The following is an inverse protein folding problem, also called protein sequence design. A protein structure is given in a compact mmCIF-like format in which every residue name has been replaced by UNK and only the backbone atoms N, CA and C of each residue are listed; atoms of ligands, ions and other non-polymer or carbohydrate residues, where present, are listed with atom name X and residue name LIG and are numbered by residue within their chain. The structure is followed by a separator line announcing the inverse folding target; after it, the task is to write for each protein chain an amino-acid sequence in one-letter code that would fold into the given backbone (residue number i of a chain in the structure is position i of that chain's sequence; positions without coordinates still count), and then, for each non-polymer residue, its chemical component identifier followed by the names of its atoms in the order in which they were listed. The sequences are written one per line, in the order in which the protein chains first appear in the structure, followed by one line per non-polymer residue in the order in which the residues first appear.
data_IF_747616254374
#
_entry.id   IF_747616254374
#
_cell.length_a   1.000
_cell.length_b   1.000
_cell.length_c   1.000
_cell.angle_alpha   90.00
_cell.angle_beta   90.00
_cell.angle_gamma   90.00
#
_symmetry.space_group_name_H-M   'P 1'
#
loop_
_entity.id
_entity.type
_entity.pdbx_description
1 polymer ?
#
# COMPACT_ATOMS: atom_id res chain seq x y z
N UNK A 1 28.44 3.15 17.39
CA UNK A 1 28.67 3.89 15.99
C UNK A 1 27.41 3.13 15.37
N UNK A 2 26.53 4.09 14.68
CA UNK A 2 25.53 3.23 13.84
C UNK A 2 25.55 2.52 12.38
N UNK A 3 24.80 1.36 12.27
CA UNK A 3 24.70 0.64 11.35
C UNK A 3 24.42 1.43 9.95
N UNK A 4 23.47 2.20 9.62
CA UNK A 4 23.64 2.88 8.91
C UNK A 4 24.45 3.60 8.43
N UNK A 5 24.12 3.86 6.89
CA UNK A 5 24.71 4.57 6.19
C UNK A 5 23.86 5.80 5.47
N UNK A 6 22.52 5.34 5.29
CA UNK A 6 21.42 6.29 5.18
C UNK A 6 19.84 5.47 5.57
N UNK A 7 19.72 6.16 6.90
CA UNK A 7 18.31 5.51 7.42
C UNK A 7 17.20 6.20 6.78
N UNK A 8 17.30 7.33 5.81
CA UNK A 8 15.91 7.70 5.11
C UNK A 8 16.15 7.05 4.14
N UNK A 9 16.74 5.74 3.23
CA UNK A 9 15.98 5.06 2.34
C UNK A 9 15.12 4.53 2.61
N UNK A 10 14.73 3.94 4.19
CA UNK A 10 14.38 3.29 4.00
C UNK A 10 12.64 4.02 5.03
N UNK A 11 12.61 4.72 4.65
CA UNK A 11 11.24 5.77 5.25
C UNK A 11 10.37 5.67 3.72
N UNK A 12 9.10 5.37 4.42
CA UNK A 12 7.82 5.20 3.12
C UNK A 12 8.27 6.82 2.49
N UNK A 13 8.51 7.61 2.27
CA UNK A 13 8.84 8.89 1.53
C UNK A 13 9.73 8.80 0.74
N UNK A 14 10.40 8.03 0.94
CA UNK A 14 11.89 7.65 -0.10
C UNK A 14 11.36 7.09 -0.78
N UNK A 15 12.04 8.13 -2.19
CA UNK A 15 11.84 7.60 -3.76
C UNK A 15 13.33 7.06 -4.16
N UNK A 16 13.68 6.12 -4.59
CA UNK A 16 14.69 5.35 -4.73
C UNK A 16 15.09 6.19 -6.45
N UNK A 17 16.15 5.75 -6.60
CA UNK A 17 16.55 6.39 -8.18
C UNK A 17 15.85 4.40 -9.47
N UNK A 18 15.81 4.25 -8.57
CA UNK A 18 15.41 2.42 -9.67
C UNK A 18 14.01 2.21 -8.68
N UNK A 19 13.34 1.74 -9.35
CA UNK A 19 12.29 0.84 -9.25
C UNK A 19 12.40 -0.87 -9.89
N UNK A 20 12.98 -1.55 -9.13
CA UNK A 20 13.40 -2.59 -10.26
C UNK A 20 12.01 -3.21 -9.91
N UNK A 21 11.76 -4.35 -10.89
CA UNK A 21 10.52 -5.02 -11.56
C UNK A 21 9.27 -4.29 -11.57
N UNK A 22 9.79 -2.54 -12.22
CA UNK A 22 8.17 -2.36 -12.66
C UNK A 22 8.98 -1.45 -13.54
N UNK A 23 10.02 -1.91 -14.52
CA UNK A 23 10.16 -1.29 -15.68
C UNK A 23 9.31 -0.97 -16.84
N UNK A 24 8.09 -2.71 -17.13
CA UNK A 24 7.29 -2.77 -18.09
C UNK A 24 6.10 -1.55 -17.78
N UNK A 25 5.64 -1.44 -16.13
CA UNK A 25 4.81 -0.72 -16.36
C UNK A 25 5.07 0.63 -16.54
N UNK A 26 6.57 1.15 -15.82
CA UNK A 26 6.78 2.29 -15.86
C UNK A 26 6.97 3.09 -17.85
N UNK A 27 7.27 1.74 -18.09
CA UNK A 27 7.74 2.01 -20.04
C UNK A 27 6.50 2.42 -20.33
N UNK A 28 4.96 1.75 -20.42
CA UNK A 28 3.70 1.81 -20.76
C UNK A 28 3.46 3.16 -21.05
N UNK A 29 3.17 3.69 -18.58
CA UNK A 29 2.92 4.83 -18.54
C UNK A 29 4.00 6.03 -18.77
N UNK A 30 5.00 5.90 -19.40
CA UNK A 30 5.94 6.78 -19.83
C UNK A 30 5.60 7.22 -21.44
N UNK A 31 5.56 6.21 -22.22
CA UNK A 31 5.12 5.79 -23.71
C UNK A 31 3.59 6.82 -23.89
N UNK A 32 2.79 6.66 -23.17
CA UNK A 32 1.71 7.08 -23.20
C UNK A 32 1.29 8.65 -22.92
N UNK A 33 2.39 8.76 -21.88
CA UNK A 33 2.15 10.28 -21.67
C UNK A 33 3.09 11.22 -22.39
N UNK A 34 4.57 10.36 -23.07
CA UNK A 34 5.03 10.89 -24.22
C UNK A 34 3.67 11.67 -25.17
N UNK A 35 2.91 11.42 -25.20
CA UNK A 35 2.28 12.50 -26.54
C UNK A 35 1.86 13.96 -26.21
N UNK A 36 1.81 13.89 -24.86
CA UNK A 36 1.72 15.10 -24.14
C UNK A 36 2.72 16.18 -24.77
N UNK A 37 3.93 15.89 -24.72
CA UNK A 37 5.10 16.01 -25.54
C UNK A 37 4.73 16.84 -27.25
N UNK A 38 3.96 16.02 -28.05
CA UNK A 38 3.53 16.14 -29.09
C UNK A 38 1.82 17.02 -29.38
N UNK A 39 2.25 17.24 -28.40
CA UNK A 39 0.33 18.37 -28.04
C UNK A 39 -0.92 17.26 -28.07
N UNK A 40 -0.58 16.03 -27.90
CA UNK A 40 -1.71 14.66 -28.41
C UNK A 40 -2.08 14.68 -27.01
N UNK A 41 -3.40 13.88 -27.15
CA UNK A 41 -4.18 13.59 -26.11
C UNK A 41 -3.36 11.89 -25.65
N UNK A 42 -3.06 11.77 -24.56
CA UNK A 42 -3.02 10.41 -24.26
C UNK A 42 -4.42 9.65 -23.68
N UNK A 43 -4.11 8.46 -23.73
CA UNK A 43 -5.49 7.65 -23.27
C UNK A 43 -5.36 8.10 -21.25
N UNK A 44 -6.24 7.91 -20.56
CA UNK A 44 -6.06 7.64 -19.11
C UNK A 44 -5.98 6.64 -18.66
N UNK A 45 -4.86 6.88 -17.53
CA UNK A 45 -4.49 5.46 -17.38
C UNK A 45 -4.88 5.24 -15.80
N UNK A 46 -5.06 3.89 -15.91
CA UNK A 46 -5.53 3.37 -14.40
C UNK A 46 -4.92 2.44 -13.66
N UNK A 47 -3.91 2.64 -12.39
CA UNK A 47 -3.46 1.63 -12.15
C UNK A 47 -3.73 1.34 -10.55
N UNK A 48 -4.28 -0.13 -10.32
CA UNK A 48 -4.66 -0.96 -9.82
C UNK A 48 -3.92 -2.19 -8.97
N UNK A 49 -4.29 -2.45 -7.53
CA UNK A 49 -3.67 -3.52 -7.32
C UNK A 49 -3.59 -3.17 -5.63
N UNK A 50 -3.14 -4.73 -4.90
CA UNK A 50 -3.18 -4.68 -3.66
C UNK A 50 -2.50 -3.21 -2.72
N UNK A 51 -2.46 -3.18 -1.56
CA UNK A 51 -1.57 -1.91 -0.66
C UNK A 51 -0.12 -2.56 -1.03
N UNK A 52 1.03 -1.75 -0.62
CA UNK A 52 2.23 -1.82 -0.81
C UNK A 52 3.29 -2.76 -2.28
N UNK A 53 2.37 -2.65 -3.44
CA UNK A 53 3.03 -3.00 -4.27
C UNK A 53 4.15 -2.30 -5.45
N UNK A 54 3.73 -0.78 -4.93
CA UNK A 54 4.81 0.49 -5.65
C UNK A 54 3.89 0.95 -6.59
N UNK A 55 2.41 1.22 -6.55
CA UNK A 55 1.95 2.09 -7.23
C UNK A 55 2.15 3.58 -7.06
N UNK A 56 1.83 4.14 -6.59
CA UNK A 56 2.53 5.66 -5.85
C UNK A 56 3.64 5.86 -6.21
N UNK A 57 4.85 4.68 -5.76
CA UNK A 57 6.34 5.12 -5.94
C UNK A 57 6.15 5.24 -7.54
N UNK A 58 5.71 4.09 -8.27
CA UNK A 58 5.89 4.36 -9.93
C UNK A 58 5.20 5.61 -10.48
N UNK A 59 4.03 5.97 -9.58
CA UNK A 59 3.51 7.35 -10.48
C UNK A 59 4.63 8.69 -9.85
N UNK A 60 4.89 8.71 -8.64
CA UNK A 60 5.80 9.80 -8.11
C UNK A 60 7.36 9.59 -9.40
N UNK A 61 7.84 8.72 -9.34
CA UNK A 61 8.97 8.02 -10.17
C UNK A 61 8.60 8.78 -11.39
N UNK A 62 7.76 8.41 -12.41
CA UNK A 62 7.41 9.01 -13.23
C UNK A 62 7.11 10.67 -14.05
N UNK A 63 6.15 11.25 -12.35
CA UNK A 63 6.26 12.68 -12.45
C UNK A 63 7.39 13.02 -12.20
N UNK A 64 8.86 12.87 -11.37
CA UNK A 64 10.26 13.10 -11.42
C UNK A 64 10.59 13.17 -12.76
N UNK A 65 10.37 12.33 -13.39
CA UNK A 65 11.90 12.17 -14.62
C UNK A 65 10.70 13.15 -15.71
N UNK A 66 9.33 13.05 -15.32
CA UNK A 66 8.82 13.66 -16.26
C UNK A 66 9.18 15.64 -16.67
N UNK A 67 9.23 16.01 -14.85
CA UNK A 67 9.31 17.62 -14.63
C UNK A 67 11.11 17.84 -15.07
N UNK A 68 11.93 16.53 -14.89
CA UNK A 68 13.46 17.03 -15.19
C UNK A 68 13.12 16.72 -16.92
N UNK A 69 12.85 16.43 -17.37
CA UNK A 69 12.85 15.83 -18.76
C UNK A 69 12.33 16.83 -20.20
N UNK A 70 10.75 17.26 -19.56
CA UNK A 70 9.79 17.30 -20.40
C UNK A 70 9.71 18.89 -20.09
N UNK A 71 9.11 19.47 -19.17
CA UNK A 71 9.00 20.58 -18.76
C UNK A 71 7.52 20.42 -18.60
N UNK A 72 6.91 19.73 -18.74
CA UNK A 72 5.42 19.34 -18.64
C UNK A 72 5.39 19.35 -16.80
N UNK A 73 3.89 19.95 -16.67
CA UNK A 73 3.58 20.64 -15.33
C UNK A 73 2.84 19.37 -15.01
N UNK A 74 3.48 18.46 -13.81
CA UNK A 74 3.01 17.15 -12.87
C UNK A 74 2.50 18.13 -11.56
N UNK A 75 0.87 16.99 -11.64
CA UNK A 75 1.00 17.55 -10.04
C UNK A 75 0.17 15.96 -9.42
N UNK A 76 0.82 15.51 -8.10
CA UNK A 76 0.36 14.65 -7.38
C UNK A 76 -0.53 14.94 -6.22
N UNK A 77 -1.73 14.39 -6.36
CA UNK A 77 -2.85 15.16 -5.35
C UNK A 77 -3.42 13.28 -4.66
N UNK A 78 -3.59 13.14 -3.54
CA UNK A 78 -3.64 12.30 -2.38
C UNK A 78 -5.76 12.89 -1.83
N UNK A 79 -5.96 11.68 -3.09
CA UNK A 79 -7.58 11.94 -3.03
C UNK A 79 -8.23 11.64 -1.48
N UNK A 80 -7.18 10.92 -0.03
CA UNK A 80 -7.44 10.73 1.66
C UNK A 80 -7.49 12.25 1.73
N UNK A 81 -6.59 13.18 1.45
CA UNK A 81 -6.34 14.62 1.62
C UNK A 81 -7.35 15.77 1.18
N UNK A 82 -7.19 15.61 -0.24
CA UNK A 82 -7.80 16.38 -1.35
C UNK A 82 -9.29 15.73 -1.44
N UNK A 83 -10.34 15.43 -0.92
CA UNK A 83 -11.38 14.17 -1.68
C UNK A 83 -12.69 15.19 -1.79
N UNK A 84 -12.84 16.53 -2.18
CA UNK A 84 -13.42 17.15 -2.93
C UNK A 84 -13.20 17.61 -3.87
N UNK A 85 -14.46 17.97 -5.24
CA UNK A 85 -14.34 18.81 -6.62
C UNK A 85 -13.20 20.04 -6.40
N UNK A 86 -13.99 20.88 -5.60
CA UNK A 86 -13.25 21.68 -4.88
C UNK A 86 -11.63 21.82 -4.48
N UNK A 87 -10.94 20.97 -3.62
CA UNK A 87 -10.25 20.87 -3.17
C UNK A 87 -9.01 20.40 -3.95
N UNK A 88 -9.52 19.37 -4.69
CA UNK A 88 -9.23 18.70 -6.44
C UNK A 88 -8.76 19.80 -7.19
N UNK A 89 -9.66 20.90 -7.52
CA UNK A 89 -9.28 21.78 -8.53
C UNK A 89 -8.24 22.88 -7.57
N UNK A 90 -8.54 23.17 -6.18
CA UNK A 90 -8.18 24.23 -5.96
C UNK A 90 -5.95 23.92 -6.34
N UNK A 91 -5.79 22.90 -5.53
CA UNK A 91 -4.64 21.95 -5.78
C UNK A 91 -3.90 22.15 -7.25
N UNK A 92 -4.66 21.69 -8.07
CA UNK A 92 -4.48 22.00 -9.36
C UNK A 92 -3.71 23.38 -9.79
N UNK A 93 -5.03 24.47 -9.77
CA UNK A 93 -4.55 25.74 -10.05
C UNK A 93 -3.57 26.64 -9.20
N UNK A 94 -3.51 25.79 -8.00
CA UNK A 94 -2.14 26.30 -7.29
C UNK A 94 -0.70 26.26 -8.06
N UNK A 95 -0.88 24.68 -8.53
CA UNK A 95 0.23 24.21 -9.18
C UNK A 95 0.59 24.40 -10.37
N UNK A 96 -0.44 25.01 -11.13
CA UNK A 96 0.07 25.62 -12.13
C UNK A 96 0.50 27.56 -12.17
N UNK A 97 0.05 27.68 -10.80
CA UNK A 97 0.62 29.22 -10.63
C UNK A 97 -1.07 30.32 -11.36
N UNK A 98 -2.31 29.53 -11.19
CA UNK A 98 -3.52 30.46 -11.48
C UNK A 98 -3.70 30.99 -10.12
N UNK A 99 -4.29 31.95 -10.26
CA UNK A 99 -4.97 33.01 -8.84
C UNK A 99 -6.04 32.43 -8.96
N UNK A 100 -6.42 31.59 -7.53
CA UNK A 100 -6.94 30.68 -7.01
C UNK A 100 -6.99 30.92 -5.07
N UNK A 101 -8.01 30.69 -4.45
CA UNK A 101 -8.07 30.70 -3.44
C UNK A 101 -8.76 29.26 -2.86
N UNK A 102 -7.91 29.11 -1.66
CA UNK A 102 -8.67 27.98 -1.11
C UNK A 102 -10.21 27.91 -0.62
N UNK A 103 -9.98 29.30 -0.49
CA UNK A 103 -11.80 29.53 0.05
C UNK A 103 -12.97 30.68 -0.62
N UNK A 104 -13.66 30.96 -0.67
CA UNK A 104 -14.73 31.86 -0.93
C UNK A 104 -15.29 31.87 -2.63
N UNK A 105 -14.56 31.21 -3.39
CA UNK A 105 -14.55 30.78 -4.42
C UNK A 105 -15.81 29.51 -4.94
N UNK A 106 -16.97 29.68 -6.15
CA UNK A 106 -17.18 28.92 -6.97
C UNK A 106 -16.45 27.79 -7.74
N UNK A 107 -16.74 26.37 -7.57
CA UNK A 107 -15.95 25.17 -8.18
C UNK A 107 -15.22 25.93 -9.91
N UNK A 108 -16.80 26.60 -10.53
CA UNK A 108 -16.79 26.95 -11.92
C UNK A 108 -15.38 28.13 -12.05
N UNK A 109 -15.93 28.61 -11.16
CA UNK A 109 -14.67 29.70 -11.63
C UNK A 109 -13.05 29.43 -10.94
N UNK A 110 -12.76 28.66 -10.01
CA UNK A 110 -11.28 27.87 -10.27
C UNK A 110 -11.38 26.90 -11.48
N UNK A 111 -11.78 26.25 -12.09
CA UNK A 111 -11.93 25.62 -12.79
C UNK A 111 -11.70 26.23 -14.27
N UNK A 112 -12.22 27.23 -14.44
CA UNK A 112 -12.32 28.46 -15.34
C UNK A 112 -10.68 29.43 -15.65
N UNK A 113 -10.26 29.60 -14.00
CA UNK A 113 -8.97 29.99 -14.03
C UNK A 113 -7.71 28.99 -14.49
N UNK A 114 -8.12 27.90 -14.14
CA UNK A 114 -7.21 26.86 -14.66
C UNK A 114 -7.18 26.54 -16.52
N UNK A 115 -8.19 26.51 -16.59
CA UNK A 115 -8.44 26.50 -18.43
C UNK A 115 -7.87 27.87 -18.77
N UNK A 116 -8.00 29.19 -17.97
CA UNK A 116 -7.38 30.13 -18.84
C UNK A 116 -5.91 30.07 -18.79
N UNK A 117 -5.16 29.65 -17.19
CA UNK A 117 -3.92 29.45 -17.20
C UNK A 117 -3.14 28.41 -18.30
N UNK A 118 -4.10 27.65 -18.49
CA UNK A 118 -3.77 26.90 -19.45
C UNK A 118 -3.09 26.66 -20.37
N UNK A 119 -4.18 27.70 -21.31
CA UNK A 119 -4.26 28.36 -22.34
C UNK A 119 -3.26 29.36 -22.67
N UNK A 120 -3.21 30.63 -21.92
CA UNK A 120 -2.36 31.47 -21.67
C UNK A 120 -0.80 30.89 -21.79
N UNK A 121 -0.47 30.16 -21.06
CA UNK A 121 0.91 29.86 -20.43
C UNK A 121 1.39 28.52 -21.46
N UNK A 122 0.62 27.93 -22.50
CA UNK A 122 0.14 26.48 -23.42
C UNK A 122 0.84 25.42 -22.30
N UNK A 123 0.43 25.51 -21.55
CA UNK A 123 0.71 24.31 -20.53
C UNK A 123 -0.22 22.73 -20.62
N UNK A 124 0.34 21.71 -20.71
CA UNK A 124 0.25 20.49 -20.88
C UNK A 124 -0.01 20.01 -19.30
N UNK A 125 -0.85 19.24 -18.95
CA UNK A 125 -0.50 18.83 -17.74
C UNK A 125 -0.55 17.13 -17.14
N UNK A 126 0.05 16.60 -16.30
CA UNK A 126 0.11 15.85 -15.99
C UNK A 126 -0.79 15.33 -14.05
N UNK A 127 -1.69 15.16 -14.36
CA UNK A 127 -2.59 15.18 -13.08
C UNK A 127 -2.65 13.40 -12.62
N UNK A 128 -1.95 13.13 -10.94
CA UNK A 128 -1.90 11.81 -10.82
C UNK A 128 -3.31 12.00 -9.44
N UNK A 129 -4.18 11.17 -9.24
CA UNK A 129 -5.65 11.31 -8.58
C UNK A 129 -4.89 10.10 -7.79
N UNK A 130 -4.52 9.77 -6.55
CA UNK A 130 -3.83 8.68 -6.17
C UNK A 130 -5.11 8.63 -4.66
N UNK A 131 -5.43 6.84 -4.46
CA UNK A 131 -6.31 6.79 -3.56
C UNK A 131 -7.96 7.52 -4.39
N UNK A 132 -7.82 6.84 -5.34
CA UNK A 132 -9.27 7.64 -6.23
C UNK A 132 -10.47 7.49 -5.76
N UNK A 133 -10.77 6.24 -5.07
CA UNK A 133 -11.82 5.95 -4.43
C UNK A 133 -12.24 6.52 -3.25
N UNK A 134 -11.37 7.36 -2.58
CA UNK A 134 -12.04 8.39 -1.49
C UNK A 134 -13.13 9.91 -2.23
N UNK A 135 -11.89 10.25 -3.05
CA UNK A 135 -12.80 10.90 -4.13
C UNK A 135 -14.37 10.55 -4.92
N UNK A 136 -13.96 9.73 -5.16
CA UNK A 136 -15.57 8.75 -5.74
C UNK A 136 -16.21 8.92 -5.10
N UNK A 137 -15.93 8.19 -3.92
CA UNK A 137 -17.33 8.23 -2.65
C UNK A 137 -17.86 9.14 -2.24
N UNK A 138 -17.09 10.39 -2.17
CA UNK A 138 -17.31 11.95 -1.63
C UNK A 138 -17.97 12.88 -2.75
N UNK A 139 -17.33 13.13 -3.72
CA UNK A 139 -17.45 13.89 -4.63
C UNK A 139 -16.68 13.88 -6.29
N UNK A 140 -17.29 12.34 -6.82
CA UNK A 140 -16.96 12.53 -7.90
C UNK A 140 -16.73 13.56 -9.61
N UNK A 141 -17.50 14.55 -8.99
CA UNK A 141 -18.54 15.49 -10.28
C UNK A 141 -16.73 16.22 -10.93
N UNK A 142 -15.73 16.24 -10.39
CA UNK A 142 -14.29 16.58 -10.81
C UNK A 142 -13.91 16.13 -11.73
N UNK A 143 -14.18 14.54 -11.76
CA UNK A 143 -13.67 13.53 -12.87
C UNK A 143 -14.09 14.04 -14.08
N UNK A 144 -15.42 14.48 -14.13
CA UNK A 144 -15.95 15.08 -15.23
C UNK A 144 -15.59 15.78 -16.15
N UNK A 145 -15.07 17.20 -14.94
CA UNK A 145 -14.48 18.89 -15.69
C UNK A 145 -13.45 18.08 -16.33
N UNK A 146 -11.92 17.02 -15.49
CA UNK A 146 -10.80 17.13 -16.04
C UNK A 146 -10.96 15.92 -17.27
N UNK A 147 -12.09 15.15 -17.41
CA UNK A 147 -11.40 14.06 -18.30
C UNK A 147 -12.68 15.11 -19.57
N UNK A 148 -13.17 15.83 -19.43
CA UNK A 148 -13.06 17.31 -20.79
C UNK A 148 -12.82 18.19 -21.00
N UNK A 149 -11.77 18.72 -20.07
CA UNK A 149 -11.25 19.91 -20.07
C UNK A 149 -10.91 20.17 -21.77
N UNK A 150 -10.73 19.35 -22.45
CA UNK A 150 -10.15 19.68 -23.54
C UNK A 150 -11.22 20.20 -24.05
N UNK A 151 -12.70 20.23 -23.63
CA UNK A 151 -13.32 20.78 -24.56
C UNK A 151 -13.88 22.57 -24.09
N UNK A 152 -12.98 23.22 -23.50
CA UNK A 152 -12.64 24.35 -23.15
C UNK A 152 -11.27 24.70 -23.59
N UNK A 153 -10.49 24.04 -23.95
CA UNK A 153 -9.05 24.55 -24.06
C UNK A 153 -8.16 23.64 -25.31
N UNK A 154 -7.33 23.78 -25.80
CA UNK A 154 -6.64 23.30 -26.70
C UNK A 154 -5.11 22.30 -26.34
N UNK A 155 -5.05 22.93 -24.90
CA UNK A 155 -4.13 22.52 -24.26
C UNK A 155 -4.44 20.85 -23.78
N UNK A 156 -3.57 19.73 -23.40
CA UNK A 156 -3.74 18.47 -23.14
C UNK A 156 -3.73 18.24 -21.50
N UNK A 157 -4.45 17.23 -21.25
CA UNK A 157 -3.71 16.45 -19.79
C UNK A 157 -3.93 15.16 -19.84
N UNK A 158 -3.21 14.30 -19.17
CA UNK A 158 -2.51 13.22 -19.32
C UNK A 158 -3.31 12.94 -17.76
N UNK A 159 -4.41 12.13 -17.55
CA UNK A 159 -4.73 11.36 -16.11
C UNK A 159 -4.75 9.92 -15.73
N UNK A 160 -3.71 10.29 -14.60
CA UNK A 160 -3.42 9.09 -13.75
C UNK A 160 -4.07 8.39 -12.74
N UNK A 161 -5.02 7.83 -12.34
CA UNK A 161 -6.20 7.45 -11.57
C UNK A 161 -5.30 6.10 -10.57
N UNK A 162 -5.60 6.24 -9.35
CA UNK A 162 -4.48 4.59 -8.53
C UNK A 162 -5.97 4.88 -7.62
N UNK A 163 -5.83 2.91 -7.38
CA UNK A 163 -7.07 2.86 -6.01
C UNK A 163 -6.49 0.93 -6.06
N UNK A 164 -6.57 0.69 -4.61
CA UNK A 164 -6.65 -0.66 -4.50
C UNK A 164 -8.00 -1.48 -4.87
N UNK A 165 -8.74 -0.95 -5.60
CA UNK A 165 -10.31 -1.82 -6.09
C UNK A 165 -10.44 -1.16 -7.38
N UNK A 166 -9.65 -2.16 -8.22
CA UNK A 166 -10.15 -2.58 -9.39
C UNK A 166 -11.41 -2.34 -10.20
N UNK A 167 -12.44 -2.26 -9.16
CA UNK A 167 -14.06 -1.90 -9.42
C UNK A 167 -14.43 -0.64 -9.30
N UNK A 168 -13.51 0.53 -8.92
CA UNK A 168 -13.66 1.33 -8.20
C UNK A 168 -14.82 2.74 -9.15
N UNK A 169 -14.26 2.37 -10.70
CA UNK A 169 -15.15 2.63 -11.62
C UNK A 169 -16.60 2.26 -12.01
N UNK A 170 -16.87 1.21 -11.22
CA UNK A 170 -18.20 0.94 -11.97
C UNK A 170 -19.60 1.33 -11.38
N UNK A 171 -19.74 2.38 -10.18
CA UNK A 171 -20.53 2.79 -9.40
C UNK A 171 -20.66 4.46 -9.73
N UNK A 172 -19.79 4.80 -10.62
CA UNK A 172 -19.51 6.03 -11.17
C UNK A 172 -21.10 6.75 -12.04
N UNK A 173 -21.07 7.80 -12.07
CA UNK A 173 -22.50 8.31 -13.60
C UNK A 173 -21.63 8.16 -14.60
N UNK A 174 -22.91 7.34 -15.33
CA UNK A 174 -22.58 7.28 -16.66
C UNK A 174 -21.89 8.27 -17.82
N UNK A 175 -22.30 9.27 -17.55
CA UNK A 175 -21.85 10.49 -18.17
C UNK A 175 -19.87 10.90 -17.90
N UNK A 176 -20.01 9.84 -16.42
CA UNK A 176 -18.32 10.12 -16.38
C UNK A 176 -17.70 8.93 -16.94
N UNK A 177 -18.39 7.32 -16.95
CA UNK A 177 -18.32 6.19 -17.83
C UNK A 177 -17.99 6.60 -19.17
N UNK A 178 -18.81 7.00 -19.96
CA UNK A 178 -18.50 7.56 -21.05
C UNK A 178 -17.23 8.11 -21.61
N UNK A 179 -16.85 8.94 -20.66
CA UNK A 179 -15.81 9.85 -20.77
C UNK A 179 -14.34 9.55 -20.19
N UNK A 180 -13.78 7.78 -19.79
CA UNK A 180 -12.94 7.28 -19.02
C UNK A 180 -11.86 7.55 -19.96
N UNK A 181 -12.47 6.48 -20.64
CA UNK A 181 -11.33 5.72 -21.97
C UNK A 181 -9.83 5.99 -21.51
N UNK A 182 -10.11 4.72 -20.25
CA UNK A 182 -8.55 4.27 -19.77
C UNK A 182 -7.71 2.90 -20.16
N UNK A 183 -6.67 3.59 -20.01
CA UNK A 183 -5.76 1.78 -19.90
C UNK A 183 -5.90 1.65 -18.67
N UNK A 184 -5.83 0.44 -18.61
CA UNK A 184 -5.91 -0.53 -16.61
C UNK A 184 -4.50 -1.05 -16.91
N UNK A 185 -3.54 -0.97 -15.73
CA UNK A 185 -2.76 -1.18 -15.41
C UNK A 185 -2.56 -1.97 -14.09
N UNK A 186 -2.12 -3.18 -14.24
CA UNK A 186 -2.52 -3.97 -12.98
C UNK A 186 -0.92 -4.23 -12.43
N UNK A 187 -1.08 -3.84 -10.83
CA UNK A 187 0.40 -3.59 -10.24
C UNK A 187 0.06 -5.23 -9.44
N UNK A 188 0.61 -6.23 -9.61
CA UNK A 188 0.79 -7.76 -8.91
C UNK A 188 1.66 -7.15 -7.98
N UNK A 189 1.43 -8.43 -6.92
CA UNK A 189 2.31 -8.68 -5.47
C UNK A 189 3.51 -9.25 -6.18
N UNK A 190 4.93 -8.58 -5.79
CA UNK A 190 5.81 -9.20 -5.69
C UNK A 190 5.93 -10.76 -5.33
N UNK A 191 6.69 -11.20 -6.09
CA UNK A 191 7.30 -12.81 -5.88
C UNK A 191 8.77 -12.78 -4.81
N UNK A 192 9.01 -13.72 -4.89
CA UNK A 192 10.27 -13.74 -3.53
C UNK A 192 11.17 -13.50 -3.68
N UNK A 193 11.49 -13.98 -5.25
CA UNK A 193 12.52 -13.11 -6.16
C UNK A 193 12.90 -11.81 -6.35
N UNK A 194 11.87 -11.17 -6.92
CA UNK A 194 11.46 -9.68 -6.91
C UNK A 194 11.56 -8.82 -5.77
N UNK A 195 11.19 -9.24 -4.62
CA UNK A 195 10.89 -9.10 -2.97
C UNK A 195 12.35 -8.73 -2.62
N UNK A 196 13.18 -9.97 -2.70
CA UNK A 196 14.38 -9.88 -2.56
C UNK A 196 15.83 -9.08 -3.31
N UNK A 197 15.17 -8.90 -4.45
CA UNK A 197 15.97 -7.69 -5.01
C UNK A 197 15.91 -6.35 -4.30
N UNK A 198 14.64 -5.92 -4.60
CA UNK A 198 14.05 -5.08 -3.86
C UNK A 198 14.36 -4.49 -2.57
N UNK A 199 14.65 -5.53 -1.55
CA UNK A 199 15.17 -5.46 -0.18
C UNK A 199 16.84 -5.15 -0.35
N UNK A 200 17.37 -6.15 -1.32
CA UNK A 200 18.93 -5.99 -1.35
C UNK A 200 19.36 -4.61 -1.92
N UNK A 201 18.63 -3.82 -2.69
CA UNK A 201 18.60 -2.82 -3.20
C UNK A 201 18.74 -1.40 -1.61
N UNK A 202 17.65 -1.99 -1.22
CA UNK A 202 17.56 -0.98 -0.05
C UNK A 202 18.65 -1.28 1.23
N UNK A 203 19.28 -2.36 1.26
CA UNK A 203 20.01 -2.95 2.43
C UNK A 203 21.25 -2.10 1.90
N UNK A 204 22.07 -2.74 0.23
CA UNK A 204 22.71 -1.46 0.07
C UNK A 204 23.04 0.41 0.31
N UNK A 205 22.27 0.42 0.05
CA UNK A 205 21.82 1.75 0.26
C UNK A 205 21.72 2.58 0.73
N UNK A 206 21.18 1.95 2.45
CA UNK A 206 20.84 1.89 4.18
C UNK A 206 22.13 1.45 5.19
N UNK A 207 22.62 0.64 4.64
CA UNK A 207 23.33 0.00 5.62
C UNK A 207 24.96 0.20 5.34
N UNK A 208 26.20 0.31 6.24
CA UNK A 208 27.24 0.28 5.89
C UNK A 208 27.98 -1.15 5.55
N UNK A 209 26.98 -2.10 6.62
CA UNK A 209 27.60 -4.01 6.28
C UNK A 209 26.26 -4.63 6.57
N UNK A 210 26.31 -5.48 6.22
CA UNK A 210 24.87 -6.65 6.78
C UNK A 210 25.82 -7.94 6.32
N UNK A 211 24.84 -9.09 7.24
CA UNK A 211 25.36 -10.24 7.03
C UNK A 211 24.50 -10.80 6.02
N UNK A 212 24.71 -12.07 5.34
CA UNK A 212 24.70 -12.33 3.94
C UNK A 212 23.13 -13.45 4.94
N UNK A 213 22.16 -13.26 4.04
CA UNK A 213 20.87 -14.27 4.39
C UNK A 213 19.83 -13.05 4.93
N UNK A 214 20.45 -11.90 5.16
CA UNK A 214 19.15 -10.62 5.55
C UNK A 214 18.55 -10.33 4.75
N UNK A 215 18.80 -10.18 3.30
CA UNK A 215 17.33 -9.79 2.44
C UNK A 215 16.36 -11.03 2.37
N UNK A 216 16.93 -12.29 2.08
CA UNK A 216 16.40 -13.13 1.84
C UNK A 216 15.42 -13.11 3.25
N UNK A 217 15.63 -13.61 4.54
CA UNK A 217 14.77 -12.68 5.62
C UNK A 217 13.61 -12.17 5.52
N UNK A 218 13.93 -10.88 5.71
CA UNK A 218 13.15 -9.74 5.42
C UNK A 218 12.05 -9.94 3.91
N UNK A 219 12.46 -10.56 3.01
CA UNK A 219 11.65 -10.55 1.88
C UNK A 219 10.62 -11.78 1.89
N UNK A 220 10.92 -12.41 2.48
CA UNK A 220 10.20 -13.55 2.71
C UNK A 220 8.74 -12.79 3.72
N UNK A 221 9.03 -12.44 4.75
CA UNK A 221 7.95 -12.04 5.55
C UNK A 221 7.40 -11.03 4.86
N UNK A 222 8.30 -10.44 4.28
CA UNK A 222 7.12 -8.82 3.33
C UNK A 222 6.59 -9.55 2.15
N UNK A 223 6.52 -11.03 1.30
CA UNK A 223 6.40 -11.18 0.75
C UNK A 223 4.58 -12.29 1.43
N UNK A 224 5.19 -12.90 2.72
CA UNK A 224 4.06 -13.29 3.35
C UNK A 224 2.79 -12.82 3.38
N UNK A 225 3.12 -11.03 3.75
CA UNK A 225 1.87 -9.82 3.82
C UNK A 225 1.95 -9.16 2.89
N UNK A 226 2.83 -9.70 1.45
CA UNK A 226 2.13 -9.13 0.11
C UNK A 226 2.61 -7.37 0.11
N UNK A 227 3.38 -6.94 0.90
CA UNK A 227 3.67 -5.59 0.81
C UNK A 227 5.38 -5.27 1.14
N UNK A 228 5.59 -4.64 0.44
CA UNK A 228 7.00 -3.96 0.52
C UNK A 228 7.44 -2.91 1.66
N UNK A 229 6.30 -2.52 2.01
CA UNK A 229 6.54 -1.40 3.39
C UNK A 229 6.92 -2.02 4.67
N UNK A 230 6.71 -3.24 4.80
CA UNK A 230 6.89 -3.96 5.95
C UNK A 230 8.57 -4.32 5.96
N UNK A 231 8.93 -4.83 4.46
CA UNK A 231 10.02 -4.97 4.23
C UNK A 231 10.90 -3.81 5.28
N UNK A 232 10.91 -2.40 4.71
CA UNK A 232 11.32 -1.23 5.32
C UNK A 232 11.05 -1.35 6.61
N UNK A 233 10.25 -1.45 6.86
CA UNK A 233 10.27 -1.18 8.76
C UNK A 233 10.92 -2.20 9.27
N UNK A 234 10.99 -3.37 9.51
CA UNK A 234 11.63 -4.42 9.88
C UNK A 234 12.79 -4.04 9.27
N UNK A 235 13.34 -3.53 8.09
CA UNK A 235 14.67 -3.13 7.90
C UNK A 235 15.05 -1.75 8.57
N UNK A 236 13.99 -0.89 8.82
CA UNK A 236 14.66 0.26 9.35
C UNK A 236 14.33 -0.02 11.59
N UNK A 237 14.01 -0.75 12.14
CA UNK A 237 13.80 -1.77 13.12
C UNK A 237 14.79 -2.02 13.44
N UNK A 238 15.11 -2.92 12.48
CA UNK A 238 16.62 -4.22 12.95
C UNK A 238 17.95 -3.23 13.18
N UNK A 239 17.74 -2.17 11.49
CA UNK A 239 18.85 -1.31 12.00
C UNK A 239 18.79 -0.42 13.08
N UNK A 240 18.15 -0.21 13.72
CA UNK A 240 17.82 1.14 14.84
C UNK A 240 18.86 0.23 16.46
N UNK A 241 18.30 -1.16 16.22
CA UNK A 241 18.98 -2.21 17.20
C UNK A 241 20.30 -2.74 16.73
N UNK A 242 20.97 -2.70 15.34
CA UNK A 242 21.85 -3.29 15.30
C UNK A 242 22.85 -2.19 15.83
N UNK A 243 24.23 -2.91 16.00
CA UNK A 243 25.75 -1.91 16.16
C UNK A 243 26.33 -1.56 15.57
N UNK A 244 26.49 -1.96 14.34
CA UNK A 244 27.55 -1.87 13.65
C UNK A 244 27.66 -2.51 12.65
N UNK A 245 26.66 -3.69 12.03
CA UNK A 245 26.02 -4.60 11.11
C UNK A 245 25.17 -4.99 10.68
N UNK A 246 24.15 -4.69 10.40
CA UNK A 246 23.10 -5.66 10.49
C UNK A 246 23.20 -6.87 10.05
N UNK A 247 22.85 -7.75 11.68
CA UNK A 247 22.82 -8.75 11.12
C UNK A 247 21.64 -9.74 11.15
N UNK A 248 21.54 -11.05 11.34
CA UNK A 248 20.01 -12.13 10.46
C UNK A 248 19.83 -12.02 12.23
N UNK A 249 20.11 -11.92 13.31
CA UNK A 249 19.48 -12.05 14.72
C UNK A 249 19.07 -11.12 14.64
N UNK A 250 19.63 -9.69 14.54
CA UNK A 250 18.29 -8.26 14.85
C UNK A 250 17.40 -8.55 14.17
N UNK A 251 17.11 -8.70 12.84
CA UNK A 251 15.84 -9.56 11.72
C UNK A 251 14.94 -9.95 12.18
N UNK A 252 15.69 -11.33 13.20
CA UNK A 252 14.86 -12.13 13.92
C UNK A 252 14.38 -11.29 15.20
N UNK A 253 14.80 -10.75 15.78
CA UNK A 253 14.36 -9.70 17.16
C UNK A 253 13.07 -9.21 16.93
N UNK A 254 13.13 -8.97 15.83
CA UNK A 254 12.02 -7.37 15.46
C UNK A 254 11.05 -8.37 14.51
N UNK A 255 11.20 -9.33 13.91
CA UNK A 255 9.96 -10.17 13.65
C UNK A 255 9.79 -11.26 14.23
N UNK A 256 10.36 -11.37 15.92
CA UNK A 256 9.72 -12.21 17.24
C UNK A 256 8.76 -10.95 17.97
N UNK A 257 9.30 -9.95 17.79
CA UNK A 257 8.86 -8.94 18.37
C UNK A 257 7.47 -8.19 18.03
N UNK A 258 6.88 -8.29 16.28
CA UNK A 258 6.20 -7.49 16.11
C UNK A 258 4.97 -8.63 16.01
N UNK A 259 5.67 -10.39 15.91
CA UNK A 259 4.39 -11.44 16.43
C UNK A 259 3.72 -11.10 18.00
N UNK A 260 4.97 -10.64 19.03
CA UNK A 260 4.42 -10.58 20.05
C UNK A 260 3.68 -9.50 20.83
N UNK A 261 3.60 -8.43 20.25
CA UNK A 261 2.25 -7.09 21.04
C UNK A 261 0.85 -7.74 20.84
N UNK A 262 0.57 -8.04 19.69
CA UNK A 262 -1.17 -8.62 19.34
C UNK A 262 -0.74 -9.94 20.36
N UNK A 263 -0.23 -10.85 20.56
CA UNK A 263 -0.18 -11.75 21.23
C UNK A 263 -0.27 -12.03 23.20
N UNK A 264 0.73 -10.79 23.39
CA UNK A 264 1.38 -10.06 24.23
C UNK A 264 -0.40 -9.50 25.26
N UNK A 265 -1.10 -8.42 24.48
CA UNK A 265 -2.40 -7.89 24.77
C UNK A 265 -3.40 -8.68 24.93
N UNK A 266 -3.60 -9.68 23.69
CA UNK A 266 -4.48 -10.78 24.35
C UNK A 266 -3.75 -11.78 24.90
N UNK A 267 -3.09 -11.87 25.52
CA UNK A 267 -2.38 -13.08 26.13
C UNK A 267 -2.67 -12.59 27.88
N UNK A 268 -2.85 -10.94 27.86
CA UNK A 268 -2.97 -10.52 29.22
C UNK A 268 -4.60 -10.36 29.30
N UNK A 269 -5.32 -10.85 28.01
CA UNK A 269 -7.12 -10.56 28.77
C UNK A 269 -7.12 -11.86 28.49
N UNK A 270 -6.40 -13.23 28.25
CA UNK A 270 -6.98 -14.42 28.40
C UNK A 270 -7.27 -15.34 29.78
N UNK A 271 -7.65 -15.89 30.32
CA UNK A 271 -7.77 -16.73 31.17
C UNK A 271 -6.88 -17.71 31.69
N UNK A 272 -6.38 -17.86 32.68
CA UNK A 272 -5.18 -18.99 32.55
C UNK A 272 -5.74 -20.32 32.19
N UNK A 273 -6.76 -21.01 31.96
CA UNK A 273 -7.46 -22.12 31.46
C UNK A 273 -7.32 -21.57 29.57
N UNK A 274 -7.27 -20.69 29.08
CA UNK A 274 -7.19 -20.52 27.79
C UNK A 274 -5.77 -20.27 27.88
N UNK A 275 -5.27 -19.59 28.32
CA UNK A 275 -3.86 -19.79 28.28
C UNK A 275 -2.90 -21.29 27.91
N UNK A 276 -3.26 -22.15 28.87
CA UNK A 276 -2.48 -23.36 28.87
C UNK A 276 -3.36 -24.18 27.73
N UNK A 277 -4.60 -24.21 27.87
CA UNK A 277 -5.04 -24.53 25.99
C UNK A 277 -4.13 -24.40 24.96
N UNK A 278 -3.62 -22.63 24.74
CA UNK A 278 -2.67 -22.47 23.48
C UNK A 278 -1.31 -22.85 23.86
N UNK A 279 -1.21 -23.04 25.04
CA UNK A 279 0.70 -23.97 25.14
C UNK A 279 0.50 -25.33 24.62
N UNK A 280 -0.57 -25.99 25.07
CA UNK A 280 -0.80 -27.67 24.18
C UNK A 280 -0.66 -27.64 23.50
N UNK A 281 -1.08 -26.68 22.12
CA UNK A 281 -1.41 -26.14 20.93
C UNK A 281 -0.29 -26.03 20.21
N UNK A 282 0.65 -26.51 20.73
CA UNK A 282 2.03 -26.56 19.86
C UNK A 282 2.05 -26.49 18.64
N UNK A 283 1.42 -27.72 18.16
CA UNK A 283 1.02 -28.51 17.13
C UNK A 283 -0.19 -28.44 16.40
N UNK A 284 -0.36 -28.92 15.32
CA UNK A 284 -2.37 -29.22 15.23
C UNK A 284 -2.53 -30.61 16.45
N UNK A 285 -3.41 -30.34 17.03
CA UNK A 285 -3.86 -31.89 17.87
C UNK A 285 -5.93 -32.02 17.98
N UNK A 286 -5.79 -32.97 18.16
CA UNK A 286 -7.79 -33.07 18.49
C UNK A 286 -7.75 -32.81 19.70
N UNK A 287 -9.27 -32.34 20.11
CA UNK A 287 -10.15 -31.80 21.00
C UNK A 287 -9.56 -32.92 22.13
N UNK A 288 -9.33 -34.33 22.09
CA UNK A 288 -8.97 -35.61 23.01
C UNK A 288 -7.95 -35.17 23.60
N UNK A 289 -7.10 -35.01 22.57
CA UNK A 289 -5.86 -34.97 23.01
C UNK A 289 -5.07 -34.03 24.25
N UNK A 290 -5.64 -33.15 23.84
CA UNK A 290 -5.85 -31.81 24.46
C UNK A 290 -6.30 -31.72 25.86
N UNK A 291 -7.76 -32.00 25.66
CA UNK A 291 -8.78 -32.46 26.91
C UNK A 291 -7.22 -33.45 27.90
N UNK A 292 -6.90 -35.03 27.53
CA UNK A 292 -6.24 -35.91 28.00
C UNK A 292 -4.97 -35.08 28.83
N UNK A 293 -4.36 -34.26 28.01
CA UNK A 293 -3.33 -33.26 28.59
C UNK A 293 -3.58 -32.04 29.59
N UNK A 294 -4.94 -31.50 29.51
CA UNK A 294 -5.39 -30.63 30.08
C UNK A 294 -5.39 -31.26 31.82
N UNK A 295 -6.52 -32.29 32.32
CA UNK A 295 -6.91 -33.30 32.91
C UNK A 295 -5.79 -33.96 34.04
N UNK A 296 -4.59 -33.88 33.44
CA UNK A 296 -2.97 -34.00 34.27
C UNK A 296 -2.38 -33.41 34.79
N UNK A 297 -3.10 -31.80 34.52
CA UNK A 297 -2.40 -30.67 34.74
C UNK A 297 -3.51 -29.48 35.94
N UNK A 298 -4.71 -29.91 35.33
CA UNK A 298 -6.04 -29.00 35.95
C UNK A 298 -7.15 -29.55 36.69
N UNK A 299 -7.91 -30.28 37.25
CA UNK A 299 -9.57 -30.29 37.69
C UNK A 299 -10.35 -29.36 36.48
N UNK A 300 -10.26 -29.87 35.51
CA UNK A 300 -11.38 -28.75 34.18
C UNK A 300 -12.25 -30.29 34.50
N UNK A 301 -13.63 -29.82 34.07
CA UNK A 301 -14.66 -30.46 33.94
C UNK A 301 -14.72 -30.74 32.07
N UNK A 302 -15.45 -31.64 31.94
CA UNK A 302 -15.18 -31.90 29.93
C UNK A 302 -16.29 -30.57 29.46
N UNK A 303 -17.34 -30.43 30.30
CA UNK A 303 -18.32 -29.53 29.75
C UNK A 303 -17.65 -28.18 29.32
N UNK A 304 -16.91 -27.74 30.68
CA UNK A 304 -16.06 -26.81 30.79
C UNK A 304 -15.01 -26.39 29.67
N UNK A 305 -14.41 -27.70 29.93
CA UNK A 305 -13.26 -27.78 28.15
C UNK A 305 -13.98 -27.06 27.31
N UNK A 306 -15.14 -27.75 26.60
CA UNK A 306 -15.86 -27.73 25.37
C UNK A 306 -16.15 -26.24 25.67
N UNK A 307 -16.81 -25.67 26.37
CA UNK A 307 -17.62 -24.05 26.53
C UNK A 307 -16.23 -23.28 26.16
N UNK A 308 -14.84 -23.22 26.75
CA UNK A 308 -13.98 -22.80 26.86
C UNK A 308 -13.28 -22.56 25.58
N UNK A 309 -13.04 -24.22 24.38
CA UNK A 309 -13.00 -24.05 23.00
C UNK A 309 -13.36 -23.50 22.41
N UNK A 310 -15.31 -23.48 22.56
CA UNK A 310 -15.52 -22.76 21.37
C UNK A 310 -15.46 -21.25 21.68
N UNK A 311 -16.00 -20.92 23.16
CA UNK A 311 -14.83 -19.66 22.98
C UNK A 311 -14.11 -18.89 22.44
N UNK A 312 -12.61 -19.72 22.46
CA UNK A 312 -11.88 -19.76 21.71
C UNK A 312 -11.67 -19.59 20.72
N UNK A 313 -12.94 -20.28 19.95
CA UNK A 313 -12.59 -20.66 17.95
C UNK A 313 -13.62 -19.16 17.96
N UNK A 314 -14.49 -18.73 18.66
CA UNK A 314 -15.56 -17.66 18.60
C UNK A 314 -14.91 -16.36 18.59
N UNK A 315 -13.37 -16.26 19.49
CA UNK A 315 -12.63 -15.26 19.40
C UNK A 315 -11.23 -15.33 18.37
N UNK A 316 -11.42 -16.49 17.63
CA UNK A 316 -10.81 -16.37 16.51
C UNK A 316 -8.74 -16.74 17.02
N UNK A 317 -9.21 -17.32 18.12
CA UNK A 317 -7.86 -17.89 19.07
C UNK A 317 -7.50 -19.25 18.49
N UNK A 318 -8.18 -19.84 18.04
CA UNK A 318 -7.72 -21.58 17.65
C UNK A 318 -8.68 -21.41 16.31
N UNK A 319 -8.34 -22.46 15.14
CA UNK A 319 -9.08 -22.41 14.06
C UNK A 319 -9.26 -24.28 14.16
N UNK A 320 -10.48 -24.65 13.21
CA UNK A 320 -10.46 -25.88 13.08
C UNK A 320 -10.03 -26.19 11.51
N UNK A 321 -9.02 -27.36 11.67
CA UNK A 321 -8.69 -27.64 10.30
C UNK A 321 -8.97 -29.00 9.37
N UNK A 322 -10.01 -29.56 10.29
CA UNK A 322 -10.80 -30.07 10.00
C UNK A 322 -11.15 -31.72 10.91
N UNK A 323 -11.68 -32.85 10.34
CA UNK A 323 -12.01 -33.90 11.48
C UNK A 323 -11.33 -35.03 11.42
N UNK A 324 -10.55 -35.73 12.39
CA UNK A 324 -10.04 -36.61 12.30
C UNK A 324 -10.77 -37.94 13.77
N UNK A 325 -11.08 -39.20 12.82
CA UNK A 325 -11.64 -40.02 14.10
C UNK A 325 -12.86 -39.33 14.20
N UNK A 326 -13.88 -38.18 14.13
CA UNK A 326 -14.99 -37.54 14.32
C UNK A 326 -14.46 -36.74 15.50
N UNK A 327 -13.07 -36.59 15.74
CA UNK A 327 -12.64 -35.23 16.72
C UNK A 327 -12.39 -34.30 15.66
N UNK A 328 -12.53 -32.75 16.11
CA UNK A 328 -11.93 -31.75 15.42
C UNK A 328 -10.27 -31.57 15.78
N UNK A 329 -9.75 -31.58 14.80
CA UNK A 329 -8.77 -31.02 14.73
C UNK A 329 -8.24 -29.68 14.81
N UNK A 330 -7.61 -29.29 15.82
CA UNK A 330 -7.21 -27.90 16.03
C UNK A 330 -5.91 -26.91 16.04
N UNK A 331 -5.70 -25.76 15.71
CA UNK A 331 -4.45 -25.41 15.36
C UNK A 331 -4.70 -23.83 15.91
N UNK A 332 -3.20 -23.51 16.77
CA UNK A 332 -3.42 -22.53 17.07
C UNK A 332 -3.57 -21.16 16.21
N UNK A 333 -4.56 -19.96 15.84
CA UNK A 333 -4.33 -18.76 14.85
C UNK A 333 -3.67 -17.80 15.27
N UNK A 334 -2.69 -17.59 16.55
CA UNK A 334 -2.41 -16.32 16.97
C UNK A 334 -0.70 -16.35 16.30
#
# INVERSE_FOLDING_TARGET
MSAFKREEVLYPEYLPLNLPHREGQIRLISENLSLLLKNSKPMNIFIYGPPGVGKTAVAKFILREFEQYSGIKNIYINCWQYNTSFAVLSEIGIAIGAFVSRRGWAKDEIFSRIVQTMENNRLNLIVVLDEVDQLIKNDASVLYDLLRIENYTKQKIGLIFISNDKYVFRNVEDRIKSSLNIEEIEFKPYTFLEMKDIVEQRIKEAFIAYEEGVSALVAAKAVEKGDVRVALEILLKAGRIAKDKLRVEDVKKVIKEEINPKTQEIMKVLSEEEKRILEILDKPKTTKEIFEKLVKTEKMSKMEFYRTLKEMIRKGLIKILGKENRLSLLYKAL
#
